data_IF_546248162086
#
_entry.id   IF_546248162086
#
_cell.length_a   1.000
_cell.length_b   1.000
_cell.length_c   1.000
_cell.angle_alpha   90.00
_cell.angle_beta   90.00
_cell.angle_gamma   90.00
#
_symmetry.space_group_name_H-M   'P 1'
#
loop_
_entity.id
_entity.type
_entity.pdbx_description
1 polymer ?
#
# COMPACT_ATOMS: atom_id res chain seq x y z
N UNK A 1 29.78 8.50 15.09
CA UNK A 1 28.09 8.60 14.70
C UNK A 1 27.47 7.50 15.66
N UNK A 2 26.22 8.14 16.65
CA UNK A 2 25.87 7.02 16.84
C UNK A 2 25.13 5.70 16.39
N UNK A 3 25.26 4.89 17.31
CA UNK A 3 24.32 3.21 16.92
C UNK A 3 23.37 3.48 16.53
N UNK A 4 22.44 4.68 17.35
CA UNK A 4 20.68 4.75 16.85
C UNK A 4 20.81 5.14 15.31
N UNK A 5 22.06 6.34 15.14
CA UNK A 5 21.89 6.99 13.80
C UNK A 5 21.66 5.93 13.06
N UNK A 6 22.21 5.52 12.88
CA UNK A 6 22.91 3.95 11.62
C UNK A 6 21.67 3.21 11.64
N UNK A 7 21.29 2.83 12.49
CA UNK A 7 20.05 1.99 12.46
C UNK A 7 18.87 2.97 12.10
N UNK A 8 18.27 4.05 12.07
CA UNK A 8 17.86 4.88 11.93
C UNK A 8 17.90 5.28 10.53
N UNK A 9 18.61 5.12 9.58
CA UNK A 9 19.25 5.60 8.05
C UNK A 9 19.63 4.27 7.62
N UNK A 10 19.53 2.79 8.34
CA UNK A 10 19.19 1.39 7.51
C UNK A 10 17.68 1.28 7.66
N UNK A 11 16.95 1.67 8.18
CA UNK A 11 14.80 1.42 8.70
C UNK A 11 14.84 2.49 7.35
N UNK A 12 15.28 3.95 7.70
CA UNK A 12 14.72 4.94 6.32
C UNK A 12 14.94 4.31 4.74
N UNK A 13 15.90 3.94 4.65
CA UNK A 13 17.08 3.03 3.54
C UNK A 13 15.45 2.02 2.94
N UNK A 14 15.90 1.13 3.57
CA UNK A 14 14.79 -0.10 3.36
C UNK A 14 13.39 0.28 3.24
N UNK A 15 12.72 1.29 4.58
CA UNK A 15 11.41 1.78 3.54
C UNK A 15 11.57 2.40 2.54
N UNK A 16 12.48 3.11 2.05
CA UNK A 16 12.49 3.60 0.72
C UNK A 16 12.32 2.91 -0.37
N UNK A 17 12.72 1.11 -0.48
CA UNK A 17 12.81 0.30 -1.38
C UNK A 17 12.02 -0.08 -1.19
N UNK A 18 11.15 -0.89 -0.04
CA UNK A 18 10.07 -1.42 0.27
C UNK A 18 8.92 -0.72 -0.75
N UNK A 19 9.15 0.97 -0.58
CA UNK A 19 8.02 1.95 -0.78
C UNK A 19 7.76 1.66 -2.48
N UNK A 20 9.21 2.15 -2.95
CA UNK A 20 9.72 1.47 -4.36
C UNK A 20 8.78 0.69 -5.24
N UNK A 21 9.34 -0.48 -4.80
CA UNK A 21 9.05 -2.22 -4.90
C UNK A 21 7.55 -2.03 -4.97
N UNK A 22 6.65 -1.26 -4.04
CA UNK A 22 5.41 -1.77 -3.76
C UNK A 22 4.55 -0.61 -4.24
N UNK A 23 4.82 0.61 -5.18
CA UNK A 23 4.81 1.23 -6.11
C UNK A 23 4.60 1.08 -7.23
N UNK A 24 5.71 0.32 -7.72
CA UNK A 24 6.48 -0.36 -9.11
C UNK A 24 4.92 -1.31 -8.88
N UNK A 25 4.54 -2.42 -8.27
CA UNK A 25 4.33 -3.28 -8.12
C UNK A 25 2.48 -2.90 -8.63
N UNK A 26 1.69 -2.07 -7.73
CA UNK A 26 0.65 -1.57 -8.26
C UNK A 26 0.90 -0.90 -9.29
N UNK A 27 1.34 -0.27 -10.23
CA UNK A 27 1.45 0.24 -11.65
C UNK A 27 1.88 -1.26 -12.64
N UNK A 28 2.80 -1.97 -12.14
CA UNK A 28 2.51 -3.22 -12.81
C UNK A 28 0.87 -3.91 -13.08
N UNK A 29 0.64 -4.18 -11.91
CA UNK A 29 -0.53 -4.81 -12.11
C UNK A 29 -1.44 -3.78 -12.71
N UNK A 30 -1.82 -2.24 -12.67
CA UNK A 30 -2.78 -1.22 -12.68
C UNK A 30 -2.62 -0.95 -14.49
N UNK A 31 -1.21 -1.30 -14.96
CA UNK A 31 -1.09 -0.97 -16.28
C UNK A 31 -2.28 -0.93 -17.60
N UNK A 32 -3.16 -2.06 -17.28
CA UNK A 32 -4.39 -2.26 -18.40
C UNK A 32 -5.34 -0.67 -17.98
N UNK A 33 -5.56 -0.18 -16.95
CA UNK A 33 -6.07 0.57 -16.33
C UNK A 33 -5.67 2.03 -16.63
N UNK A 34 -4.44 2.04 -17.30
CA UNK A 34 -3.70 3.42 -17.79
C UNK A 34 -4.20 2.88 -19.99
N UNK A 35 -4.59 1.93 -20.03
CA UNK A 35 -4.60 1.99 -21.48
C UNK A 35 -5.90 1.14 -21.59
N UNK A 36 -5.82 -0.25 -22.24
CA UNK A 36 -7.03 -0.89 -22.58
C UNK A 36 -8.37 -0.67 -21.94
N UNK A 37 -8.37 -0.50 -20.60
CA UNK A 37 -9.10 -0.39 -19.83
C UNK A 37 -9.66 0.91 -18.75
N UNK A 38 -9.02 2.08 -19.45
CA UNK A 38 -9.34 3.62 -18.74
C UNK A 38 -10.42 4.29 -19.12
N UNK A 39 -11.48 3.45 -19.85
CA UNK A 39 -12.61 4.49 -20.14
C UNK A 39 -13.82 3.58 -19.89
N UNK A 40 -13.49 1.99 -18.75
CA UNK A 40 -14.95 0.85 -18.43
C UNK A 40 -15.15 1.80 -17.54
N UNK A 41 -16.41 1.27 -17.10
CA UNK A 41 -17.30 1.92 -16.13
C UNK A 41 -16.95 1.30 -14.90
N UNK A 42 -16.42 1.95 -13.80
CA UNK A 42 -16.06 1.64 -12.42
C UNK A 42 -17.67 2.40 -11.71
N UNK A 43 -17.97 1.52 -10.87
CA UNK A 43 -18.87 1.52 -9.96
C UNK A 43 -18.72 1.42 -8.67
N UNK A 44 -18.91 2.54 -8.16
CA UNK A 44 -18.83 2.55 -6.71
C UNK A 44 -20.52 2.20 -5.92
N UNK A 45 -21.73 2.57 -7.01
CA UNK A 45 -22.97 2.47 -6.47
C UNK A 45 -23.66 2.88 -8.21
N UNK A 46 -25.02 2.68 -7.60
CA UNK A 46 -25.89 3.02 -9.32
C UNK A 46 -25.82 4.57 -9.69
N UNK A 47 -25.21 5.76 -8.83
CA UNK A 47 -25.40 7.00 -9.32
C UNK A 47 -23.83 7.47 -8.61
N UNK A 48 -22.98 6.67 -8.84
CA UNK A 48 -21.35 6.83 -8.44
C UNK A 48 -20.57 6.43 -9.34
N UNK A 49 -20.41 6.99 -10.71
CA UNK A 49 -19.89 6.00 -11.82
C UNK A 49 -18.54 7.00 -12.30
N UNK A 50 -17.38 6.54 -12.32
CA UNK A 50 -15.95 7.10 -12.99
C UNK A 50 -15.98 6.34 -13.85
N UNK A 51 -14.47 6.66 -14.89
CA UNK A 51 -13.71 5.88 -15.63
C UNK A 51 -13.18 4.97 -14.81
N UNK A 52 -12.40 3.89 -15.44
CA UNK A 52 -11.55 3.29 -14.85
C UNK A 52 -10.21 3.72 -14.47
N UNK A 53 -9.58 4.28 -15.21
CA UNK A 53 -8.60 5.22 -14.87
C UNK A 53 -8.26 6.05 -13.46
N UNK A 54 -9.68 6.63 -13.44
CA UNK A 54 -10.06 7.49 -12.56
C UNK A 54 -10.11 6.89 -11.25
N UNK A 55 -10.62 5.34 -11.43
CA UNK A 55 -10.72 4.38 -10.27
C UNK A 55 -9.53 4.02 -10.08
N UNK A 56 -8.43 3.71 -11.06
CA UNK A 56 -7.62 3.02 -10.24
C UNK A 56 -6.97 4.42 -9.78
N UNK A 57 -6.42 5.36 -10.38
CA UNK A 57 -5.37 6.37 -10.03
C UNK A 57 -6.28 6.59 -8.07
N UNK A 58 -7.59 7.19 -8.32
CA UNK A 58 -8.43 8.09 -7.15
C UNK A 58 -8.70 6.92 -6.26
N UNK A 59 -9.49 6.40 -6.34
CA UNK A 59 -10.05 4.96 -5.34
C UNK A 59 -9.38 4.15 -4.92
N UNK A 60 -8.52 3.38 -5.78
CA UNK A 60 -7.06 2.40 -5.40
C UNK A 60 -6.23 2.20 -4.65
N UNK A 61 -5.38 3.06 -5.87
CA UNK A 61 -3.83 3.40 -5.77
C UNK A 61 -3.46 4.75 -4.33
N UNK A 62 -3.69 5.52 -4.87
CA UNK A 62 -3.46 7.04 -3.60
C UNK A 62 -4.36 6.30 -2.90
N UNK A 63 -5.84 5.95 -2.17
CA UNK A 63 -6.18 5.72 -0.98
C UNK A 63 -5.04 4.70 -0.46
N UNK A 64 -4.74 3.24 -1.19
CA UNK A 64 -3.87 2.63 -0.37
C UNK A 64 -2.15 3.17 -0.58
N UNK A 65 -1.64 4.19 -0.95
CA UNK A 65 -0.37 5.14 -1.12
C UNK A 65 -0.24 5.75 0.33
N UNK A 66 -1.44 6.48 0.40
CA UNK A 66 -1.49 7.33 2.09
C UNK A 66 -1.55 6.14 3.02
N UNK A 67 -3.32 5.63 2.95
CA UNK A 67 -3.56 4.77 3.86
C UNK A 67 -2.51 3.50 4.33
N UNK A 68 -1.72 3.19 3.81
CA UNK A 68 -0.96 2.21 3.82
C UNK A 68 0.11 2.56 4.34
N UNK A 69 1.14 3.80 3.94
CA UNK A 69 2.09 4.12 4.79
C UNK A 69 1.92 4.81 5.88
N UNK A 70 0.79 5.65 5.77
CA UNK A 70 0.37 6.10 7.22
C UNK A 70 0.32 5.72 8.02
N UNK A 71 -0.67 4.03 7.76
CA UNK A 71 -0.60 2.74 8.61
C UNK A 71 0.30 2.20 9.46
N UNK A 72 1.67 1.74 8.58
CA UNK A 72 2.59 1.35 8.82
C UNK A 72 3.48 2.16 9.87
N UNK A 73 3.31 3.66 9.50
CA UNK A 73 4.02 4.62 10.54
C UNK A 73 2.89 4.79 11.50
N UNK A 74 2.05 4.55 11.96
CA UNK A 74 0.76 4.58 12.68
C UNK A 74 0.88 4.11 13.57
N UNK A 75 1.45 2.47 13.91
CA UNK A 75 1.80 1.08 14.50
C UNK A 75 2.53 2.03 15.71
N UNK A 76 3.87 2.53 14.50
CA UNK A 76 4.76 3.03 15.47
C UNK A 76 4.80 3.73 16.63
N UNK A 77 3.89 4.77 16.38
CA UNK A 77 3.98 6.27 16.48
C UNK A 77 2.78 5.80 18.05
N UNK A 78 1.64 4.97 17.76
CA UNK A 78 0.54 4.25 18.77
C UNK A 78 1.60 3.84 19.89
N UNK A 79 2.55 3.08 19.90
CA UNK A 79 3.65 2.41 20.79
C UNK A 79 4.37 3.76 21.77
N UNK A 80 4.76 4.45 20.87
CA UNK A 80 5.53 5.55 21.24
C UNK A 80 5.01 6.96 22.11
N UNK A 81 3.72 7.33 21.69
CA UNK A 81 3.01 8.18 22.48
C UNK A 81 2.09 7.72 23.37
N UNK A 82 2.20 8.58 24.35
CA UNK A 82 1.10 8.76 25.12
C UNK A 82 -0.02 9.25 25.58
N UNK A 83 -1.15 9.56 26.61
CA UNK A 83 -1.95 10.49 26.41
C UNK A 83 -3.02 10.80 25.68
N UNK A 84 -3.38 12.20 25.58
CA UNK A 84 -4.23 12.87 24.17
C UNK A 84 -3.37 12.71 23.15
N UNK A 85 -2.55 12.45 22.63
CA UNK A 85 -1.76 12.39 21.52
C UNK A 85 -2.04 11.14 21.10
N UNK A 86 -1.86 10.17 21.62
CA UNK A 86 -2.72 8.69 21.26
C UNK A 86 -3.93 8.69 20.77
N UNK A 87 -5.00 9.35 21.49
CA UNK A 87 -5.89 9.34 21.23
C UNK A 87 -6.30 9.68 19.92
N UNK A 88 -5.72 11.02 19.47
CA UNK A 88 -5.67 11.73 18.29
C UNK A 88 -5.35 10.75 17.25
N UNK A 89 -3.92 10.42 17.29
CA UNK A 89 -3.39 9.02 16.20
C UNK A 89 -4.97 7.92 16.18
N UNK A 90 -5.25 7.46 17.13
CA UNK A 90 -5.82 6.21 17.07
C UNK A 90 -7.19 6.75 15.70
N UNK A 91 -8.22 7.99 16.15
CA UNK A 91 -9.00 8.50 15.36
C UNK A 91 -8.24 8.69 14.41
N UNK A 92 -7.09 9.43 13.86
CA UNK A 92 -6.56 9.12 12.38
C UNK A 92 -6.32 7.83 11.70
N UNK A 93 -5.90 7.02 12.53
CA UNK A 93 -5.65 5.65 12.24
C UNK A 93 -7.11 5.17 11.65
N UNK A 94 -7.67 5.71 12.30
CA UNK A 94 -9.45 4.41 11.71
C UNK A 94 -9.88 5.09 10.73
N UNK A 95 -9.67 6.57 10.55
CA UNK A 95 -9.83 7.34 9.41
C UNK A 95 -8.92 6.77 8.28
N UNK A 96 -7.53 6.68 8.61
CA UNK A 96 -7.03 5.71 7.28
C UNK A 96 -7.21 4.67 6.76
N UNK A 97 -7.65 3.80 8.28
CA UNK A 97 -8.24 2.49 7.70
C UNK A 97 -9.34 2.35 6.98
N UNK A 98 -10.16 3.77 6.75
CA UNK A 98 -11.21 3.79 5.81
C UNK A 98 -10.94 4.05 4.17
N UNK A 99 -9.60 4.72 4.18
CA UNK A 99 -9.61 5.13 2.98
C UNK A 99 -8.42 3.57 2.60
N UNK A 100 -8.06 2.69 3.41
CA UNK A 100 -7.49 1.14 3.40
C UNK A 100 -8.20 0.44 2.45
N UNK A 101 -9.91 0.59 3.04
CA UNK A 101 -10.66 0.05 2.50
C UNK A 101 -11.47 0.08 1.34
N UNK A 102 -11.19 1.67 1.30
CA UNK A 102 -11.63 1.90 -0.31
C UNK A 102 -10.67 1.62 -1.16
N UNK A 103 -9.67 1.39 -1.06
CA UNK A 103 -8.23 1.23 -1.68
C UNK A 103 -8.68 0.12 -2.07
N UNK A 104 -8.62 -0.81 -1.30
CA UNK A 104 -9.11 -2.34 -1.13
C UNK A 104 -10.03 -2.98 -2.22
N UNK A 105 -11.30 -2.24 -1.61
CA UNK A 105 -12.43 -3.08 -1.76
C UNK A 105 -12.50 -2.41 -4.02
N UNK A 106 -11.72 -0.93 -4.17
CA UNK A 106 -11.91 -0.86 -5.71
C UNK A 106 -10.64 -1.67 -6.32
N UNK A 107 -9.21 -2.26 -5.39
CA UNK A 107 -8.36 -2.72 -5.86
C UNK A 107 -8.89 -3.93 -6.33
N UNK A 108 -9.50 -4.87 -5.61
CA UNK A 108 -10.49 -6.05 -5.26
C UNK A 108 -11.12 -5.97 -6.99
N UNK A 109 -12.38 -5.37 -6.71
CA UNK A 109 -13.12 -5.23 -8.31
C UNK A 109 -12.30 -4.89 -9.48
N UNK A 110 -11.26 -4.27 -9.45
CA UNK A 110 -10.28 -4.31 -10.50
C UNK A 110 -9.67 -5.39 -10.75
N UNK A 111 -9.17 -6.24 -9.74
CA UNK A 111 -8.19 -7.27 -9.85
C UNK A 111 -9.38 -8.22 -10.41
N UNK A 112 -10.82 -8.32 -9.95
CA UNK A 112 -11.87 -9.23 -10.45
C UNK A 112 -11.74 -8.91 -11.72
N UNK A 113 -12.07 -7.82 -12.43
CA UNK A 113 -12.31 -7.53 -14.15
C UNK A 113 -11.34 -7.92 -14.97
N UNK A 114 -10.24 -8.31 -14.47
CA UNK A 114 -9.53 -9.05 -15.63
C UNK A 114 -9.54 -10.74 -15.23
N UNK A 115 -9.66 -11.34 -13.84
CA UNK A 115 -9.39 -12.54 -13.57
C UNK A 115 -10.26 -13.47 -12.91
N UNK A 116 -11.56 -12.61 -13.17
CA UNK A 116 -12.80 -13.45 -12.44
C UNK A 116 -13.75 -13.44 -12.94
N UNK A 117 -13.68 -13.31 -14.30
CA UNK A 117 -14.69 -12.99 -15.61
C UNK A 117 -15.79 -14.36 -15.77
N UNK A 118 -15.31 -15.45 -15.34
CA UNK A 118 -15.82 -16.88 -14.87
C UNK A 118 -16.05 -17.61 -13.81
N UNK A 119 -15.33 -16.94 -12.62
CA UNK A 119 -15.39 -17.56 -11.53
C UNK A 119 -14.06 -18.88 -11.59
N UNK A 120 -13.35 -18.67 -12.72
CA UNK A 120 -11.84 -19.23 -12.57
C UNK A 120 -10.95 -18.80 -11.27
N UNK A 121 -10.25 -19.80 -11.19
CA UNK A 121 -8.62 -19.20 -10.11
C UNK A 121 -8.11 -17.90 -11.13
N UNK A 122 -7.79 -16.90 -10.52
CA UNK A 122 -7.21 -15.65 -10.88
C UNK A 122 -5.89 -16.18 -12.02
N UNK A 123 -5.59 -15.67 -13.19
CA UNK A 123 -4.44 -16.24 -14.06
C UNK A 123 -3.34 -15.64 -13.43
N UNK A 124 -2.32 -16.60 -13.63
CA UNK A 124 -1.19 -16.55 -13.13
C UNK A 124 -0.45 -15.29 -13.77
N UNK A 125 -0.33 -14.41 -13.19
CA UNK A 125 0.33 -12.94 -13.28
C UNK A 125 2.25 -13.39 -13.96
N UNK A 126 2.60 -13.48 -15.02
CA UNK A 126 4.17 -13.49 -14.88
C UNK A 126 4.53 -12.18 -14.35
N UNK A 127 5.69 -12.63 -13.16
CA UNK A 127 6.38 -11.37 -12.44
C UNK A 127 7.62 -11.58 -13.16
N UNK A 128 8.08 -10.46 -14.08
CA UNK A 128 9.91 -10.47 -14.06
C UNK A 128 10.28 -9.52 -12.73
N UNK A 129 10.69 -9.96 -11.67
CA UNK A 129 11.63 -9.44 -10.47
C UNK A 129 13.12 -9.18 -10.57
N UNK A 130 13.64 -8.34 -11.36
CA UNK A 130 15.07 -7.55 -11.72
C UNK A 130 16.32 -9.36 -12.13
N UNK A 131 15.90 -10.33 -11.90
CA UNK A 131 16.41 -11.98 -12.29
C UNK A 131 15.52 -12.96 -12.18
N UNK A 132 14.65 -13.13 -11.90
CA UNK A 132 13.69 -14.31 -11.93
C UNK A 132 12.16 -13.62 -12.29
N UNK A 133 12.27 -14.41 -13.18
CA UNK A 133 10.55 -14.96 -13.82
C UNK A 133 9.89 -15.75 -13.42
N UNK A 134 8.52 -15.56 -12.63
CA UNK A 134 7.58 -16.47 -11.95
C UNK A 134 6.46 -16.07 -12.47
N UNK A 135 5.44 -17.14 -11.86
CA UNK A 135 3.91 -17.01 -12.17
C UNK A 135 3.74 -17.05 -10.97
N UNK A 136 2.94 -16.27 -10.60
CA UNK A 136 2.35 -15.99 -9.48
C UNK A 136 0.36 -15.26 -9.08
N UNK A 137 -0.01 -15.57 -8.67
CA UNK A 137 -1.57 -15.22 -8.35
C UNK A 137 -1.58 -13.95 -8.60
N UNK A 138 -2.83 -13.48 -9.28
CA UNK A 138 -2.50 -11.76 -8.98
C UNK A 138 -2.84 -11.15 -7.94
N UNK A 139 -3.62 -12.12 -6.91
CA UNK A 139 -3.72 -11.43 -5.55
C UNK A 139 -2.65 -11.74 -4.59
N UNK A 140 -1.89 -13.00 -4.89
CA UNK A 140 -0.69 -13.14 -3.88
C UNK A 140 0.48 -11.49 -4.44
N UNK A 141 0.26 -11.78 -5.98
CA UNK A 141 1.37 -10.35 -6.20
C UNK A 141 0.90 -9.23 -5.68
N UNK A 142 -0.51 -9.12 -5.32
CA UNK A 142 -1.38 -7.78 -5.23
C UNK A 142 -0.47 -7.65 -3.50
N UNK A 143 -0.46 -9.40 -2.25
CA UNK A 143 -0.47 -9.09 -1.21
C UNK A 143 0.84 -8.81 -0.78
N UNK A 144 1.99 -9.66 -1.27
CA UNK A 144 3.04 -9.83 -1.21
C UNK A 144 4.14 -9.02 -2.00
N UNK A 145 3.59 -8.46 -3.10
CA UNK A 145 4.35 -7.44 -4.05
C UNK A 145 3.92 -5.79 -3.49
N UNK A 146 2.71 -5.69 -3.38
CA UNK A 146 2.45 -4.15 -2.76
C UNK A 146 2.15 -4.22 -1.31
N UNK A 147 0.69 -4.89 -0.98
CA UNK A 147 0.74 -4.25 0.47
C UNK A 147 1.62 -4.83 1.55
N UNK A 148 1.83 -5.48 1.37
CA UNK A 148 3.45 -6.16 2.72
C UNK A 148 3.98 -5.01 2.88
N UNK A 149 5.02 -4.93 1.37
CA UNK A 149 6.17 -3.97 1.15
C UNK A 149 5.42 -2.52 1.65
N UNK A 150 4.31 -1.76 1.21
CA UNK A 150 3.38 -0.70 1.34
C UNK A 150 3.75 -0.64 2.94
N UNK A 151 3.25 -1.54 3.36
CA UNK A 151 2.98 -1.76 5.28
C UNK A 151 4.03 -1.67 5.96
N UNK A 152 5.03 -2.46 5.32
CA UNK A 152 6.65 -2.60 6.31
C UNK A 152 7.24 -1.66 5.66
N UNK A 153 7.22 -0.81 4.56
CA UNK A 153 7.89 0.52 4.03
C UNK A 153 7.28 1.34 5.27
N UNK A 154 5.98 1.53 5.36
CA UNK A 154 5.46 2.65 6.40
C UNK A 154 5.95 2.77 7.70
N UNK A 155 5.96 1.38 7.96
CA UNK A 155 6.58 0.88 9.44
C UNK A 155 8.25 0.79 9.69
N UNK A 156 8.48 1.14 8.84
CA UNK A 156 10.24 1.44 8.74
C UNK A 156 10.64 2.91 8.57
N UNK A 157 9.76 3.84 8.05
CA UNK A 157 9.82 5.07 8.33
C UNK A 157 9.08 5.79 9.78
N UNK A 158 7.98 5.04 10.05
CA UNK A 158 7.84 5.40 11.52
C UNK A 158 8.72 4.51 12.71
N UNK A 159 9.73 3.54 12.18
CA UNK A 159 10.49 3.07 13.29
C UNK A 159 11.97 4.29 12.98
N UNK A 160 11.97 4.57 12.10
CA UNK A 160 13.27 5.51 11.76
C UNK A 160 12.96 6.95 12.31
N UNK A 161 12.02 7.45 11.89
CA UNK A 161 11.16 8.38 12.60
C UNK A 161 11.70 8.36 14.71
N UNK A 162 10.79 7.30 15.22
CA UNK A 162 10.65 7.26 16.40
C UNK A 162 12.10 6.94 17.07
N UNK A 163 13.47 6.29 16.26
CA UNK A 163 14.63 6.27 16.58
C UNK A 163 15.65 7.53 16.90
N UNK A 164 15.34 8.35 15.44
CA UNK A 164 15.83 9.99 15.34
C UNK A 164 15.57 10.50 16.57
N UNK A 165 14.40 10.17 16.61
CA UNK A 165 13.57 11.99 17.88
C UNK A 165 13.64 11.13 19.25
N UNK A 166 14.03 9.89 19.47
CA UNK A 166 13.81 8.87 21.19
C UNK A 166 15.04 9.96 21.86
N UNK A 167 14.58 10.42 22.66
CA UNK A 167 14.90 10.68 23.84
C UNK A 167 15.85 9.89 24.54
N UNK A 168 15.62 8.40 24.33
CA UNK A 168 15.98 7.14 25.33
C UNK A 168 17.82 7.41 24.75
N UNK A 169 18.08 7.85 26.18
CA UNK A 169 19.55 6.75 25.96
C UNK A 169 19.20 5.48 26.23
N UNK A 170 20.27 4.80 25.21
CA UNK A 170 20.85 2.97 25.08
C UNK A 170 22.20 2.98 25.95
#
# INVERSE_FOLDING_TARGET
MQRKNVFAIVLLVLGAVLLFFSVHSAFYVGAPWFNERANEAWHMNNYFVVPGLVAFIGFAFVPWLFGGVFMGAFVVAVFCLKGKKRKWLIVLGLAMAGLIALGFNTFDFMLGCFYWTNMAEPAPVLVDLVFCAFYVNAWDFYFFGFLMPLLAGGFCFGASAALAFSKVKI
#
